data_IF_515736078753
#
_entry.id   IF_515736078753
#
_cell.length_a   1.000
_cell.length_b   1.000
_cell.length_c   1.000
_cell.angle_alpha   90.00
_cell.angle_beta   90.00
_cell.angle_gamma   90.00
#
_symmetry.space_group_name_H-M   'P 1'
#
loop_
_entity.id
_entity.type
_entity.pdbx_description
1 polymer ?
#
# COMPACT_ATOMS: atom_id res chain seq x y z
N UNK A 1 9.81 3.81 29.14
CA UNK A 1 9.62 4.92 29.15
C UNK A 1 8.12 5.93 30.01
N UNK A 2 7.98 6.54 31.06
CA UNK A 2 6.86 6.80 31.23
C UNK A 2 6.60 5.99 32.98
N UNK A 3 7.74 5.05 32.87
CA UNK A 3 7.41 3.92 34.44
C UNK A 3 8.15 4.92 35.41
N UNK A 4 7.84 4.67 36.60
CA UNK A 4 8.22 5.04 37.69
C UNK A 4 9.77 4.74 38.22
N UNK A 5 10.26 3.19 37.57
CA UNK A 5 11.54 3.47 37.69
C UNK A 5 12.96 3.70 36.42
N UNK A 6 11.80 4.43 35.28
CA UNK A 6 12.35 5.07 34.26
C UNK A 6 13.69 5.99 34.62
N UNK A 7 14.59 5.57 34.83
CA UNK A 7 16.04 6.24 35.14
C UNK A 7 17.33 6.65 34.15
N UNK A 8 16.66 6.92 32.87
CA UNK A 8 18.03 7.20 31.54
C UNK A 8 17.35 6.74 30.39
N UNK A 9 18.37 7.20 29.15
CA UNK A 9 18.03 6.80 27.64
C UNK A 9 18.66 6.21 27.25
N UNK A 10 18.62 4.49 27.00
CA UNK A 10 19.32 3.32 25.66
C UNK A 10 19.75 3.91 24.38
N UNK A 11 21.17 4.61 23.86
CA UNK A 11 21.10 4.96 22.98
C UNK A 11 21.59 3.90 22.05
N UNK A 12 21.10 3.88 20.71
CA UNK A 12 21.11 2.42 19.40
C UNK A 12 21.20 3.97 18.31
N UNK A 13 21.83 3.04 17.16
CA UNK A 13 21.71 3.05 16.07
C UNK A 13 20.38 3.07 14.72
N UNK A 14 20.32 3.95 13.93
CA UNK A 14 19.11 2.94 13.24
C UNK A 14 19.54 3.83 11.89
N UNK A 15 18.56 3.53 10.48
CA UNK A 15 18.00 4.25 9.29
C UNK A 15 17.06 3.84 9.05
N UNK A 16 16.13 4.81 8.98
CA UNK A 16 14.82 4.96 8.29
C UNK A 16 14.42 5.67 7.10
N UNK A 17 13.60 5.60 6.45
CA UNK A 17 13.41 5.97 4.99
C UNK A 17 11.59 5.59 4.86
N UNK A 18 11.05 7.08 4.46
CA UNK A 18 9.70 7.18 4.44
C UNK A 18 9.42 7.65 2.76
N UNK A 19 8.13 6.89 2.03
CA UNK A 19 8.16 7.70 0.82
C UNK A 19 6.97 8.33 1.10
N UNK A 20 6.67 9.73 0.95
CA UNK A 20 5.96 10.17 1.24
C UNK A 20 5.45 11.18 -0.44
N UNK A 21 4.27 11.10 -1.06
CA UNK A 21 3.15 11.59 -1.75
C UNK A 21 1.86 12.24 -1.51
N UNK A 22 1.73 12.78 -2.35
CA UNK A 22 0.03 13.71 -2.52
C UNK A 22 -0.79 12.99 -2.54
N UNK A 23 -1.99 12.73 -1.51
CA UNK A 23 -2.66 12.24 -1.41
C UNK A 23 -3.54 11.57 -2.70
N UNK A 24 -3.89 12.62 -3.19
CA UNK A 24 -5.23 12.60 -4.70
C UNK A 24 -3.67 12.21 -6.20
N UNK A 25 -2.18 12.10 -6.06
CA UNK A 25 -1.81 11.56 -6.91
C UNK A 25 -1.64 10.24 -6.17
N UNK A 26 -1.64 10.15 -4.72
CA UNK A 26 -1.07 7.86 -4.91
C UNK A 26 -2.81 7.52 -4.96
N UNK A 27 -4.17 8.32 -4.87
CA UNK A 27 -5.00 7.55 -5.20
C UNK A 27 -5.52 7.03 -6.58
N UNK A 28 -4.93 7.93 -7.13
CA UNK A 28 -5.08 8.34 -8.98
C UNK A 28 -3.88 7.03 -9.30
N UNK A 29 -2.63 6.91 -9.27
CA UNK A 29 -1.69 5.91 -9.26
C UNK A 29 -1.71 4.60 -8.72
N UNK A 30 -3.33 4.51 -7.67
CA UNK A 30 -3.31 3.85 -7.12
C UNK A 30 -2.42 2.73 -6.42
N UNK A 31 -1.81 3.92 -5.52
CA UNK A 31 -0.90 3.32 -4.56
C UNK A 31 -0.63 2.89 -3.59
N UNK A 32 -0.21 1.88 -2.49
CA UNK A 32 -0.27 1.78 -1.22
C UNK A 32 -0.49 2.80 -0.50
N UNK A 33 -1.37 3.10 0.59
CA UNK A 33 -1.06 4.07 1.13
C UNK A 33 -1.34 3.84 2.56
N UNK A 34 0.02 3.99 3.50
CA UNK A 34 -0.37 3.15 4.74
C UNK A 34 -0.68 4.53 5.96
N UNK A 35 -0.59 5.59 5.21
CA UNK A 35 -1.30 6.24 6.49
C UNK A 35 -1.29 8.14 5.75
N UNK A 36 -2.32 8.59 5.98
CA UNK A 36 -2.24 9.65 5.46
C UNK A 36 -1.84 11.24 6.70
N UNK A 37 -0.48 12.04 6.29
CA UNK A 37 -0.31 12.92 7.24
C UNK A 37 -1.47 14.38 6.89
N UNK A 38 -2.06 14.31 7.71
CA UNK A 38 -3.18 15.14 8.03
C UNK A 38 -2.73 16.49 8.40
N UNK A 39 -1.88 16.67 9.19
CA UNK A 39 -1.46 17.92 10.34
C UNK A 39 0.52 18.20 10.41
N UNK A 40 0.63 19.13 10.22
CA UNK A 40 2.41 18.90 11.37
C UNK A 40 2.69 20.22 11.59
N UNK A 41 3.27 20.44 12.38
CA UNK A 41 3.82 22.00 13.35
C UNK A 41 5.59 21.42 13.88
N UNK A 42 6.23 22.91 13.71
CA UNK A 42 7.24 22.30 14.20
C UNK A 42 7.69 23.46 14.91
N UNK A 43 8.02 23.60 16.00
CA UNK A 43 8.57 25.06 16.71
C UNK A 43 10.16 24.84 17.74
N UNK A 44 10.10 26.16 18.41
CA UNK A 44 11.56 25.87 19.17
C UNK A 44 11.10 26.59 20.25
N UNK A 45 11.58 26.05 21.44
CA UNK A 45 11.33 26.88 23.16
C UNK A 45 12.24 28.22 22.87
N UNK A 46 13.25 28.11 22.02
CA UNK A 46 13.67 29.64 21.99
C UNK A 46 14.42 29.79 23.59
N UNK A 47 14.23 31.41 24.56
CA UNK A 47 14.73 31.13 25.56
C UNK A 47 13.71 31.14 26.31
N UNK A 48 12.45 30.66 26.36
CA UNK A 48 11.44 29.83 27.36
C UNK A 48 11.88 28.80 27.91
N UNK A 49 12.90 28.27 27.96
CA UNK A 49 13.33 27.43 28.95
C UNK A 49 15.02 27.58 29.86
N UNK A 50 14.57 26.56 31.15
CA UNK A 50 15.82 26.70 32.32
C UNK A 50 17.28 26.38 31.43
N UNK A 51 17.49 25.67 30.30
CA UNK A 51 18.66 25.08 30.24
C UNK A 51 18.69 24.97 28.81
N UNK A 52 19.79 24.60 28.29
CA UNK A 52 19.77 24.30 26.58
C UNK A 52 19.40 22.83 26.34
N UNK A 53 19.53 22.20 27.40
CA UNK A 53 18.97 20.73 27.45
C UNK A 53 17.19 20.27 27.71
N UNK A 54 17.10 21.54 28.75
CA UNK A 54 15.74 21.23 29.26
C UNK A 54 14.49 21.40 28.46
N UNK A 55 13.85 20.22 28.35
CA UNK A 55 12.86 20.65 27.47
C UNK A 55 11.55 21.76 27.91
N UNK A 56 10.57 21.89 26.93
CA UNK A 56 9.52 23.05 27.53
C UNK A 56 7.91 22.59 27.45
N UNK A 57 7.13 22.52 28.36
CA UNK A 57 5.89 21.65 28.28
C UNK A 57 5.54 22.92 27.62
N UNK A 58 5.63 23.86 27.38
CA UNK A 58 4.77 24.74 26.55
C UNK A 58 4.72 25.31 25.41
N UNK A 59 6.21 25.15 25.08
CA UNK A 59 6.71 24.96 23.67
C UNK A 59 6.02 24.01 23.05
N UNK A 60 6.27 22.58 23.83
CA UNK A 60 5.82 21.18 23.05
C UNK A 60 3.87 21.40 22.87
N UNK A 61 3.52 22.14 23.80
CA UNK A 61 1.86 22.48 24.02
C UNK A 61 1.45 22.83 22.73
N UNK A 62 2.17 24.41 22.40
CA UNK A 62 2.31 25.02 21.47
C UNK A 62 2.16 24.09 19.86
N UNK A 63 3.23 23.62 19.65
CA UNK A 63 3.41 22.60 18.47
C UNK A 63 2.45 21.39 18.36
N UNK A 64 1.60 21.05 19.66
CA UNK A 64 0.51 19.40 19.63
C UNK A 64 -0.76 20.21 18.92
N UNK A 65 -1.35 21.42 19.59
CA UNK A 65 -2.13 22.34 19.80
C UNK A 65 -2.52 22.98 17.70
N UNK A 66 -1.13 23.39 17.39
CA UNK A 66 -1.12 23.66 16.10
C UNK A 66 -0.96 22.84 14.78
N UNK A 67 -0.48 21.59 15.53
CA UNK A 67 -0.44 20.03 14.58
C UNK A 67 -1.97 19.41 14.22
N UNK A 68 -3.08 20.00 16.01
CA UNK A 68 -3.97 19.43 15.47
C UNK A 68 -4.59 20.65 14.68
N UNK A 69 -4.71 21.74 15.15
CA UNK A 69 -5.34 22.92 14.52
C UNK A 69 -5.08 23.13 12.69
N UNK A 70 -3.88 22.54 12.28
CA UNK A 70 -3.32 21.81 10.83
C UNK A 70 -4.12 21.19 10.12
N UNK A 71 -4.37 20.22 11.13
CA UNK A 71 -4.93 18.64 10.32
C UNK A 71 -6.55 18.98 10.36
N UNK A 72 -7.24 19.78 11.28
CA UNK A 72 -8.19 20.40 11.43
C UNK A 72 -9.40 19.06 11.62
N UNK A 73 -8.88 18.43 13.36
CA UNK A 73 -9.21 17.23 13.78
C UNK A 73 -9.26 17.75 15.43
N UNK A 74 -10.21 17.26 15.90
CA UNK A 74 -10.40 17.44 17.56
C UNK A 74 -9.17 16.67 18.14
N UNK A 75 -8.91 16.74 19.66
CA UNK A 75 -8.15 16.16 20.15
C UNK A 75 -8.43 14.25 20.49
N UNK A 76 -9.83 14.61 21.22
CA UNK A 76 -10.40 13.42 21.56
C UNK A 76 -10.81 12.00 20.04
N UNK A 77 -10.37 12.94 19.38
CA UNK A 77 -10.08 11.34 17.90
C UNK A 77 -8.98 10.85 17.98
N UNK A 78 -7.59 11.40 18.87
CA UNK A 78 -6.45 10.85 18.61
C UNK A 78 -6.99 9.15 19.32
N UNK A 79 -6.19 8.58 18.89
CA UNK A 79 -6.73 7.05 20.17
C UNK A 79 -5.63 6.62 20.28
N UNK A 80 -4.22 7.09 19.95
CA UNK A 80 -2.83 7.05 20.23
C UNK A 80 -1.96 8.22 20.05
N UNK A 81 -0.87 8.15 21.01
CA UNK A 81 0.27 9.26 20.78
C UNK A 81 1.43 8.36 21.01
N UNK A 82 2.28 8.55 19.82
CA UNK A 82 3.59 7.72 19.56
C UNK A 82 3.96 8.88 20.64
N UNK A 83 4.44 8.94 21.47
CA UNK A 83 5.32 9.81 22.37
C UNK A 83 6.64 9.89 21.94
N UNK A 84 7.58 11.03 22.21
CA UNK A 84 9.45 11.13 22.40
C UNK A 84 9.77 10.17 23.20
N UNK A 85 9.50 10.13 24.34
CA UNK A 85 9.39 9.32 25.32
C UNK A 85 10.60 8.53 25.47
N UNK A 86 11.82 9.70 25.86
CA UNK A 86 13.30 9.13 26.59
C UNK A 86 13.53 8.69 27.55
N UNK A 87 12.63 7.87 28.38
CA UNK A 87 12.77 7.18 29.90
C UNK A 87 13.59 7.94 30.45
N UNK A 88 13.46 9.39 31.09
CA UNK A 88 13.99 10.20 31.78
C UNK A 88 13.59 10.94 32.89
N UNK A 89 14.34 10.77 33.92
CA UNK A 89 13.07 11.33 35.13
C UNK A 89 12.55 12.92 34.73
N UNK A 90 12.74 13.78 34.16
CA UNK A 90 12.87 15.06 33.52
C UNK A 90 12.23 15.57 32.72
N UNK A 91 12.37 14.64 31.48
CA UNK A 91 11.83 14.46 30.12
C UNK A 91 10.43 13.86 29.94
N UNK A 92 10.27 12.56 30.72
CA UNK A 92 9.01 12.08 30.53
C UNK A 92 7.47 13.02 31.46
N UNK A 93 8.00 13.47 32.76
CA UNK A 93 7.18 14.29 32.81
C UNK A 93 6.59 15.82 32.10
N UNK A 94 7.65 15.96 31.55
CA UNK A 94 7.36 17.18 30.92
C UNK A 94 6.70 16.97 29.30
N UNK A 95 7.03 15.99 28.89
CA UNK A 95 6.49 16.12 27.94
C UNK A 95 4.97 15.44 27.89
N UNK A 96 4.79 14.56 28.97
CA UNK A 96 3.49 14.19 29.43
C UNK A 96 2.44 15.57 29.50
N UNK A 97 3.00 16.29 30.48
CA UNK A 97 2.76 17.62 30.56
C UNK A 97 2.39 18.83 29.29
N UNK A 98 2.60 18.62 28.74
CA UNK A 98 2.55 19.25 27.21
C UNK A 98 1.33 18.73 26.44
N UNK A 99 1.93 17.39 26.31
CA UNK A 99 0.21 16.78 25.91
C UNK A 99 -0.95 16.93 27.02
N UNK A 100 -1.17 16.77 28.23
CA UNK A 100 -2.30 16.68 28.80
C UNK A 100 -2.44 18.20 28.98
N UNK A 101 -1.81 19.26 28.59
CA UNK A 101 -2.32 20.63 28.48
C UNK A 101 -3.34 20.61 27.42
N UNK A 102 -2.84 20.08 26.31
CA UNK A 102 -3.77 20.51 24.92
C UNK A 102 -4.94 19.93 25.02
N UNK A 103 -4.87 18.35 25.34
CA UNK A 103 -5.62 17.52 25.11
C UNK A 103 -7.03 17.86 26.39
N UNK A 104 -6.80 17.70 27.69
CA UNK A 104 -7.53 18.56 28.65
C UNK A 104 -8.49 20.04 28.15
N UNK A 105 -7.84 20.61 27.65
CA UNK A 105 -8.19 22.00 26.82
C UNK A 105 -9.67 21.92 26.30
N UNK A 106 -9.37 20.54 25.55
CA UNK A 106 -10.36 20.24 24.48
C UNK A 106 -11.38 18.92 24.68
N UNK A 107 -11.20 18.34 25.62
CA UNK A 107 -12.27 17.47 26.21
C UNK A 107 -11.83 17.17 27.58
N UNK A 108 -13.10 16.67 28.46
CA UNK A 108 -13.37 16.15 29.65
C UNK A 108 -13.09 14.46 29.54
N UNK A 109 -12.98 14.36 28.67
CA UNK A 109 -12.90 12.58 28.08
C UNK A 109 -11.42 11.67 28.91
N UNK A 110 -11.27 10.88 29.68
CA UNK A 110 -10.43 10.63 30.74
C UNK A 110 -9.57 9.07 30.05
N UNK A 111 -8.34 8.94 29.90
CA UNK A 111 -7.95 7.28 29.63
C UNK A 111 -8.50 7.20 27.97
N UNK A 112 -8.38 7.52 26.78
CA UNK A 112 -9.09 7.42 25.40
C UNK A 112 -8.22 7.00 24.85
N UNK A 113 -6.82 8.00 24.84
CA UNK A 113 -5.68 7.66 24.33
C UNK A 113 -4.48 6.89 24.63
N UNK A 114 -4.09 6.12 23.93
CA UNK A 114 -2.79 5.13 24.61
C UNK A 114 -1.50 5.94 23.87
N UNK A 115 -0.52 5.51 25.04
CA UNK A 115 0.60 6.43 25.28
C UNK A 115 1.49 5.91 25.14
N UNK A 116 2.40 5.41 23.94
CA UNK A 116 3.35 4.78 23.86
C UNK A 116 4.79 5.41 22.85
N UNK A 117 5.96 4.13 23.02
CA UNK A 117 7.43 5.08 22.63
C UNK A 117 8.05 3.77 21.98
N UNK A 118 8.19 4.01 21.03
CA UNK A 118 9.05 2.71 20.21
C UNK A 118 10.41 2.54 21.16
N UNK A 119 10.78 4.06 21.41
CA UNK A 119 12.47 3.66 22.19
C UNK A 119 12.13 2.82 23.30
N UNK A 120 11.15 2.23 23.50
CA UNK A 120 11.42 1.03 24.43
C UNK A 120 11.53 -0.56 23.86
N UNK A 121 11.08 -0.24 22.64
CA UNK A 121 11.48 -1.08 21.97
C UNK A 121 12.79 -1.76 21.32
N UNK A 122 13.46 -0.41 20.95
CA UNK A 122 14.99 -0.34 20.03
C UNK A 122 16.10 0.42 20.67
N UNK A 123 15.44 1.29 21.67
CA UNK A 123 16.63 2.19 22.39
C UNK A 123 16.11 3.70 21.35
N UNK A 124 16.97 4.58 21.71
CA UNK A 124 16.83 6.02 21.20
C UNK A 124 18.01 6.34 19.94
N UNK A 125 17.27 6.28 18.98
CA UNK A 125 18.09 5.90 17.79
C UNK A 125 18.39 7.58 17.28
N UNK A 126 18.51 8.08 18.15
CA UNK A 126 19.00 9.57 17.64
C UNK A 126 18.15 10.52 16.73
N UNK A 127 19.33 10.85 15.50
CA UNK A 127 18.38 11.36 14.49
C UNK A 127 17.34 10.66 13.79
N UNK A 128 17.27 9.30 14.00
CA UNK A 128 16.47 8.59 13.27
C UNK A 128 15.47 8.21 13.84
N UNK A 129 15.10 8.63 15.73
CA UNK A 129 14.26 8.22 16.51
C UNK A 129 13.32 8.52 15.29
N UNK A 130 12.18 10.00 15.85
CA UNK A 130 11.07 10.52 15.16
C UNK A 130 10.79 10.03 13.64
N UNK A 131 11.69 9.40 13.07
CA UNK A 131 10.91 8.60 12.12
C UNK A 131 10.54 7.09 12.04
N UNK A 132 11.16 6.35 13.29
CA UNK A 132 11.41 5.20 13.77
C UNK A 132 9.70 5.37 14.24
N UNK A 133 9.29 5.86 15.09
CA UNK A 133 8.10 6.43 15.79
C UNK A 133 6.97 6.88 14.61
N UNK A 134 7.52 7.82 13.85
CA UNK A 134 6.40 7.42 13.08
C UNK A 134 5.76 6.63 11.87
N UNK A 135 6.79 5.66 11.83
CA UNK A 135 6.94 4.36 10.92
C UNK A 135 5.88 3.54 12.09
N UNK A 136 6.35 3.24 13.23
CA UNK A 136 5.19 2.91 14.15
C UNK A 136 3.85 3.33 14.09
N UNK A 137 3.73 4.59 14.47
CA UNK A 137 2.68 5.25 14.44
C UNK A 137 1.45 5.14 13.15
N UNK A 138 2.49 4.97 12.05
CA UNK A 138 1.68 4.83 10.42
C UNK A 138 1.30 3.54 10.57
N UNK A 139 1.86 2.31 10.98
CA UNK A 139 1.55 1.37 10.76
C UNK A 139 0.40 0.64 11.85
N UNK A 140 0.18 1.26 13.19
CA UNK A 140 -0.66 1.23 13.77
C UNK A 140 -2.22 1.96 13.38
N UNK A 141 -2.41 2.63 12.78
CA UNK A 141 -3.34 3.47 12.14
C UNK A 141 -3.96 2.55 10.90
N UNK A 142 -2.76 1.84 10.35
CA UNK A 142 -3.12 1.04 8.81
C UNK A 142 -3.95 -0.32 9.41
N UNK A 143 -3.18 -1.05 10.18
CA UNK A 143 -3.75 -2.12 10.80
C UNK A 143 -4.94 -2.12 11.59
N UNK A 144 -5.48 -0.81 12.63
CA UNK A 144 -6.25 -0.88 13.45
C UNK A 144 -6.05 -1.29 15.07
N UNK A 145 -4.36 -1.36 15.39
CA UNK A 145 -3.56 -1.93 16.41
C UNK A 145 -2.82 -1.40 17.02
N UNK A 146 -2.84 -1.17 18.38
CA UNK A 146 -2.02 -0.14 19.13
C UNK A 146 -1.08 -1.29 19.83
N UNK A 147 0.14 -1.12 19.30
CA UNK A 147 1.49 -2.05 20.42
C UNK A 147 1.71 -1.72 21.58
N UNK A 148 2.20 -2.42 22.42
CA UNK A 148 1.92 -2.06 23.79
C UNK A 148 3.36 -1.29 24.39
N UNK A 149 2.92 -0.46 25.51
CA UNK A 149 4.28 -0.24 25.88
C UNK A 149 5.46 -1.42 26.65
N UNK A 150 6.70 -1.79 25.66
CA UNK A 150 6.91 -2.75 26.33
C UNK A 150 8.13 -2.06 27.10
N UNK A 151 8.21 -2.99 28.31
CA UNK A 151 9.18 -3.00 29.55
C UNK A 151 8.87 -1.39 30.55
N UNK A 152 7.14 -1.59 30.72
CA UNK A 152 6.82 -0.82 31.41
C UNK A 152 5.72 -1.63 32.65
N UNK A 153 6.14 -1.60 33.87
CA UNK A 153 5.49 -1.93 35.02
C UNK A 153 4.70 -1.03 35.84
N UNK A 154 4.90 -0.09 36.35
CA UNK A 154 4.08 1.13 37.22
C UNK A 154 4.16 2.20 36.33
N UNK A 155 2.82 3.05 36.50
CA UNK A 155 3.32 4.22 36.00
C UNK A 155 3.83 5.27 36.69
N UNK A 156 4.86 6.48 36.19
CA UNK A 156 5.14 7.28 37.27
C UNK A 156 4.22 7.86 37.91
N UNK A 157 4.48 8.43 39.34
CA UNK A 157 3.55 8.93 39.39
C UNK A 157 3.47 10.44 39.81
N UNK A 158 4.24 10.98 39.13
CA UNK A 158 3.91 12.55 38.24
C UNK A 158 3.42 13.08 37.58
N UNK A 159 3.07 11.43 37.01
CA UNK A 159 1.83 11.93 35.80
C UNK A 159 0.61 12.18 35.74
N UNK A 160 -0.20 12.23 37.20
CA UNK A 160 -1.49 11.60 37.51
C UNK A 160 -1.96 11.26 36.43
N UNK A 161 -1.87 9.97 35.95
CA UNK A 161 -2.13 9.48 34.64
C UNK A 161 -3.61 9.00 35.09
N UNK A 162 -4.48 8.76 36.00
CA UNK A 162 -5.98 8.30 35.95
C UNK A 162 -7.01 9.58 36.12
N UNK A 163 -6.60 10.86 35.93
CA UNK A 163 -7.32 11.99 35.51
C UNK A 163 -6.77 12.95 34.34
N UNK A 164 -6.38 11.54 33.52
CA UNK A 164 -5.18 12.25 32.10
C UNK A 164 -6.36 11.21 30.75
N UNK A 165 -6.35 12.64 29.83
CA UNK A 165 -6.81 11.53 28.58
C UNK A 165 -6.10 10.24 28.10
N UNK A 166 -5.00 9.78 29.01
CA UNK A 166 -4.12 9.00 28.38
C UNK A 166 -4.13 8.02 29.27
N UNK A 167 -4.00 6.56 28.54
CA UNK A 167 -3.97 5.04 29.13
C UNK A 167 -1.91 4.48 28.96
N UNK A 168 -2.26 3.67 29.37
CA UNK A 168 -0.72 2.79 29.15
C UNK A 168 -1.32 1.13 28.67
N UNK A 169 -0.95 1.09 27.38
CA UNK A 169 -1.14 -0.59 27.48
C UNK A 169 -0.16 -1.70 27.61
N UNK A 170 -0.61 -3.14 28.40
CA UNK A 170 0.89 -3.75 28.43
C UNK A 170 0.70 -4.81 27.22
N UNK A 171 -0.48 -4.99 26.71
CA UNK A 171 -0.46 -5.81 25.14
C UNK A 171 -1.27 -5.60 24.18
N UNK A 172 -1.37 -5.71 23.50
CA UNK A 172 -1.49 -5.32 21.96
C UNK A 172 -3.55 -5.34 22.13
N UNK A 173 -3.81 -4.10 21.83
CA UNK A 173 -5.29 -3.78 21.68
C UNK A 173 -5.53 -3.07 20.65
N UNK A 174 -6.63 -3.08 20.35
CA UNK A 174 -7.75 -3.02 18.98
C UNK A 174 -8.11 -1.32 19.07
N UNK A 175 -8.11 -0.38 18.28
CA UNK A 175 -8.11 0.82 17.80
C UNK A 175 -9.11 1.38 19.27
N UNK A 176 -8.93 2.19 19.90
CA UNK A 176 -9.72 2.40 21.53
C UNK A 176 -11.11 3.29 20.67
N UNK A 177 -11.30 4.42 19.64
CA UNK A 177 -12.28 4.83 19.10
C UNK A 177 -12.94 4.83 18.01
N UNK A 178 -14.07 5.13 18.27
CA UNK A 178 -15.33 4.98 16.91
C UNK A 178 -14.39 5.79 15.85
N UNK A 179 -14.74 5.67 14.30
CA UNK A 179 -14.81 6.27 13.40
C UNK A 179 -13.29 6.43 12.78
N UNK A 180 -12.46 7.24 12.14
CA UNK A 180 -11.30 7.05 11.38
C UNK A 180 -10.06 7.41 12.64
N UNK A 181 -8.97 6.13 12.43
CA UNK A 181 -8.06 5.65 13.34
C UNK A 181 -6.87 6.94 13.21
N UNK A 182 -6.87 7.68 14.05
CA UNK A 182 -5.28 8.83 14.55
C UNK A 182 -4.39 8.70 14.92
N UNK A 183 -3.36 9.49 15.02
CA UNK A 183 -2.64 9.30 15.98
C UNK A 183 -1.37 10.49 15.71
N UNK A 184 -1.31 10.78 16.78
CA UNK A 184 -0.23 11.82 17.03
C UNK A 184 1.35 11.16 17.37
N UNK A 185 2.34 12.38 16.88
CA UNK A 185 3.65 11.67 17.39
C UNK A 185 4.71 12.81 17.41
N UNK A 186 5.46 12.35 18.34
CA UNK A 186 5.84 13.82 19.03
C UNK A 186 7.25 13.24 18.42
N UNK A 187 8.54 13.99 18.21
CA UNK A 187 10.23 14.68 18.25
C UNK A 187 10.33 15.43 18.44
N UNK A 188 11.27 15.35 19.51
CA UNK A 188 11.59 16.65 20.52
C UNK A 188 13.19 16.41 20.42
N UNK A 189 14.11 17.27 20.10
CA UNK A 189 15.28 17.63 19.71
C UNK A 189 15.93 18.47 21.50
N UNK A 190 17.44 17.49 21.22
CA UNK A 190 18.01 18.75 22.43
C UNK A 190 17.98 19.90 21.37
N UNK A 191 17.95 21.43 22.44
CA UNK A 191 18.15 22.46 22.09
C UNK A 191 16.17 22.81 21.97
N UNK A 192 15.53 22.24 21.94
CA UNK A 192 14.51 22.90 22.23
C UNK A 192 13.77 22.85 21.46
N UNK A 193 13.69 22.39 19.86
CA UNK A 193 12.76 22.35 19.32
C UNK A 193 11.93 20.86 18.89
N UNK A 194 10.64 21.13 18.90
CA UNK A 194 9.27 20.50 19.12
C UNK A 194 8.71 20.33 17.69
N UNK A 195 8.44 19.04 17.23
CA UNK A 195 7.52 18.59 16.11
C UNK A 195 6.73 17.68 16.34
N UNK A 196 5.31 17.80 16.20
CA UNK A 196 4.56 16.87 15.84
C UNK A 196 3.41 16.99 14.98
N UNK A 197 3.17 15.20 14.81
CA UNK A 197 2.21 15.11 13.46
C UNK A 197 1.44 15.08 13.87
N UNK A 198 -0.20 14.84 12.70
CA UNK A 198 -0.82 13.84 13.22
C UNK A 198 -1.26 12.90 11.94
N UNK A 199 -1.56 11.91 12.25
CA UNK A 199 -1.47 10.66 10.92
C UNK A 199 -2.97 10.00 11.30
N UNK A 200 -3.56 9.86 9.92
CA UNK A 200 -4.87 9.44 10.06
C UNK A 200 -4.78 7.93 8.92
N UNK A 201 -5.78 7.13 9.15
CA UNK A 201 -6.06 5.65 8.98
C UNK A 201 -5.88 5.88 7.26
N UNK A 202 -5.61 5.58 5.98
CA UNK A 202 -5.86 5.11 4.71
C UNK A 202 -7.29 5.53 4.41
N UNK A 203 -7.41 6.23 3.46
CA UNK A 203 -8.32 5.90 2.30
C UNK A 203 -9.29 4.52 2.44
N UNK A 204 -10.61 4.10 2.86
CA UNK A 204 -10.84 2.84 2.09
C UNK A 204 -10.73 2.84 0.77
N UNK A 205 -10.17 1.36 0.43
CA UNK A 205 -10.08 1.08 -1.06
C UNK A 205 -11.23 1.29 -1.41
N UNK A 206 -11.56 2.17 -3.00
CA UNK A 206 -12.89 1.88 -3.75
C UNK A 206 -13.32 0.82 -4.00
N UNK A 207 -13.91 -0.26 -4.00
CA UNK A 207 -14.30 -1.29 -4.04
C UNK A 207 -14.14 -1.20 -5.72
N UNK A 208 -13.52 -2.36 -6.12
CA UNK A 208 -13.32 -3.12 -7.78
C UNK A 208 -14.40 -3.86 -8.42
N UNK A 209 -14.49 -3.23 -9.40
CA UNK A 209 -15.80 -4.01 -10.68
C UNK A 209 -14.39 -4.88 -11.09
N UNK A 210 -14.89 -6.18 -10.56
CA UNK A 210 -14.08 -7.48 -11.17
C UNK A 210 -15.20 -8.15 -12.55
N UNK A 211 -16.35 -7.15 -12.87
CA UNK A 211 -17.15 -7.75 -14.11
C UNK A 211 -16.27 -7.26 -15.24
N UNK A 212 -15.44 -6.66 -15.81
CA UNK A 212 -14.48 -5.99 -16.61
C UNK A 212 -13.03 -6.92 -16.61
N UNK A 213 -12.83 -7.75 -15.27
CA UNK A 213 -11.69 -8.41 -15.45
C UNK A 213 -11.59 -9.35 -16.38
N UNK A 214 -10.04 -9.49 -16.65
CA UNK A 214 -9.90 -10.59 -17.54
C UNK A 214 -9.89 -12.53 -17.36
N UNK A 215 -10.03 -12.81 -17.49
CA UNK A 215 -10.36 -14.50 -18.09
C UNK A 215 -9.09 -14.71 -17.45
N UNK A 216 -7.79 -14.41 -18.19
CA UNK A 216 -6.70 -14.81 -18.28
C UNK A 216 -5.37 -13.87 -17.89
N UNK A 217 -4.67 -14.24 -16.77
CA UNK A 217 -3.74 -13.52 -16.07
C UNK A 217 -2.56 -13.94 -16.83
N UNK A 218 -1.56 -12.91 -16.60
CA UNK A 218 -0.16 -12.64 -16.96
C UNK A 218 0.63 -12.57 -15.72
N UNK A 219 1.57 -13.57 -15.23
CA UNK A 219 2.40 -13.33 -14.07
C UNK A 219 4.16 -13.16 -14.79
N UNK A 220 4.55 -11.94 -14.68
CA UNK A 220 6.07 -12.16 -15.50
C UNK A 220 6.87 -11.58 -14.45
N UNK A 221 7.86 -12.84 -14.08
CA UNK A 221 8.95 -12.41 -12.92
C UNK A 221 10.27 -12.27 -14.25
N UNK A 222 11.41 -11.46 -12.83
CA UNK A 222 12.14 -11.48 -13.91
C UNK A 222 13.41 -11.33 -12.39
N UNK A 223 14.71 -11.54 -13.02
CA UNK A 223 15.91 -11.57 -12.14
C UNK A 223 17.73 -11.37 -12.97
N UNK A 224 18.06 -11.05 -11.65
CA UNK A 224 19.55 -11.01 -12.78
C UNK A 224 20.34 -11.99 -13.12
N UNK A 225 19.91 -13.30 -12.47
CA UNK A 225 21.02 -14.36 -12.57
C UNK A 225 19.80 -15.58 -13.09
N UNK A 226 19.97 -16.81 -13.75
CA UNK A 226 18.72 -17.76 -14.08
C UNK A 226 18.77 -18.36 -12.26
N UNK A 227 19.82 -18.52 -11.36
CA UNK A 227 19.47 -19.01 -10.29
C UNK A 227 18.59 -18.44 -9.20
N UNK A 228 18.93 -16.81 -9.15
CA UNK A 228 17.95 -16.15 -8.65
C UNK A 228 16.35 -16.00 -9.29
N UNK A 229 16.41 -16.46 -10.65
CA UNK A 229 14.89 -16.64 -11.42
C UNK A 229 14.09 -17.56 -11.11
N UNK A 230 14.91 -18.83 -10.49
CA UNK A 230 14.41 -19.63 -10.26
C UNK A 230 14.16 -20.05 -8.64
N UNK A 231 14.71 -19.16 -7.98
CA UNK A 231 14.51 -19.13 -6.20
C UNK A 231 13.65 -18.20 -6.38
N UNK A 232 12.80 -16.93 -7.08
CA UNK A 232 11.83 -16.28 -7.42
C UNK A 232 10.48 -16.77 -7.81
N UNK A 233 10.50 -17.69 -8.67
CA UNK A 233 9.69 -18.92 -9.09
C UNK A 233 9.53 -19.65 -8.14
N UNK A 234 10.09 -20.20 -7.64
CA UNK A 234 9.94 -21.03 -5.93
C UNK A 234 9.12 -20.18 -4.87
N UNK A 235 9.55 -19.30 -4.82
CA UNK A 235 9.03 -18.01 -3.64
C UNK A 235 7.29 -17.88 -4.39
N UNK A 236 7.37 -17.64 -5.59
CA UNK A 236 5.90 -17.36 -6.04
C UNK A 236 4.89 -18.66 -5.77
N UNK A 237 5.48 -19.87 -6.65
CA UNK A 237 4.57 -20.80 -6.42
C UNK A 237 4.18 -20.97 -5.52
N UNK A 238 5.01 -21.26 -4.00
CA UNK A 238 4.63 -21.47 -2.60
C UNK A 238 3.42 -20.38 -2.25
N UNK A 239 3.59 -19.34 -2.29
CA UNK A 239 2.72 -18.06 -1.63
C UNK A 239 1.40 -18.68 -2.83
N UNK A 240 1.53 -18.54 -4.09
CA UNK A 240 0.14 -18.70 -4.73
C UNK A 240 -0.55 -20.04 -4.55
N UNK A 241 0.40 -21.00 -3.89
CA UNK A 241 0.05 -22.31 -3.46
C UNK A 241 -0.33 -22.42 -1.57
N UNK A 242 -0.83 -21.35 -1.57
CA UNK A 242 -1.03 -20.90 -0.03
C UNK A 242 -2.68 -20.63 0.02
N UNK A 243 -2.39 -20.31 1.17
CA UNK A 243 -3.98 -19.21 1.65
C UNK A 243 -3.78 -18.19 0.81
N UNK A 244 -4.09 -17.88 -0.32
CA UNK A 244 -4.07 -16.21 -0.82
C UNK A 244 -5.27 -16.14 -0.74
N UNK A 245 -5.60 -15.02 -0.35
CA UNK A 245 -6.98 -14.32 -0.10
C UNK A 245 -7.31 -13.50 -1.12
N UNK A 246 -6.47 -12.74 -1.71
CA UNK A 246 -6.36 -12.10 -3.07
C UNK A 246 -6.63 -12.60 -4.35
N UNK A 247 -7.50 -11.53 -5.39
CA UNK A 247 -7.96 -12.24 -6.69
C UNK A 247 -6.38 -12.09 -7.73
N UNK A 248 -6.58 -12.96 -8.37
CA UNK A 248 -4.80 -13.29 -9.18
C UNK A 248 -4.78 -12.37 -9.88
N UNK A 249 -6.00 -11.63 -10.15
CA UNK A 249 -5.48 -10.35 -11.23
C UNK A 249 -4.73 -9.32 -10.13
N UNK A 250 -4.59 -9.15 -9.51
CA UNK A 250 -4.12 -8.56 -8.22
C UNK A 250 -2.47 -8.88 -7.46
N UNK A 251 -2.09 -9.74 -7.79
CA UNK A 251 -0.91 -10.06 -7.70
C UNK A 251 -0.25 -10.48 -9.05
N UNK A 252 -0.91 -10.74 -10.19
CA UNK A 252 -0.26 -10.37 -11.73
C UNK A 252 -0.18 -8.92 -11.96
N UNK A 253 -0.46 -8.24 -11.33
CA UNK A 253 -0.56 -6.34 -11.87
C UNK A 253 0.66 -5.72 -11.01
N UNK A 254 0.76 -6.45 -9.49
CA UNK A 254 1.43 -6.32 -8.61
C UNK A 254 3.01 -6.20 -9.06
N UNK A 255 3.30 -7.59 -9.71
CA UNK A 255 4.37 -8.41 -10.27
C UNK A 255 5.01 -7.50 -11.62
N UNK A 256 3.96 -7.25 -12.83
CA UNK A 256 4.07 -6.78 -13.86
C UNK A 256 4.70 -5.52 -14.01
N UNK A 257 4.21 -4.72 -12.66
CA UNK A 257 4.36 -2.94 -13.07
C UNK A 257 5.06 -2.80 -11.68
N UNK A 258 5.08 -3.29 -10.71
CA UNK A 258 5.62 -2.95 -9.31
C UNK A 258 6.89 -3.79 -9.11
N UNK A 259 7.89 -4.19 -10.01
CA UNK A 259 8.82 -4.43 -10.19
C UNK A 259 10.35 -4.18 -11.64
N UNK A 260 11.27 -4.06 -11.18
CA UNK A 260 12.45 -3.48 -11.87
C UNK A 260 12.54 -4.94 -13.09
N UNK A 261 12.54 -4.44 -14.22
CA UNK A 261 12.73 -5.53 -15.22
C UNK A 261 14.51 -6.06 -15.34
N UNK A 262 14.63 -7.33 -15.32
CA UNK A 262 15.98 -7.57 -15.69
C UNK A 262 15.89 -8.56 -16.61
N UNK A 263 17.45 -9.23 -17.23
CA UNK A 263 17.41 -9.57 -18.37
C UNK A 263 16.81 -11.08 -18.48
N UNK A 264 16.56 -11.93 -17.13
CA UNK A 264 16.26 -13.23 -17.51
C UNK A 264 14.61 -13.30 -17.00
N UNK A 265 13.95 -13.78 -17.49
CA UNK A 265 12.55 -13.28 -17.58
C UNK A 265 12.08 -14.68 -17.66
N UNK A 266 10.77 -14.73 -17.11
CA UNK A 266 9.80 -15.94 -16.97
C UNK A 266 8.19 -15.45 -17.21
N UNK A 267 7.71 -15.42 -18.28
CA UNK A 267 6.02 -15.67 -17.86
C UNK A 267 5.29 -17.01 -17.75
N UNK A 268 4.60 -17.16 -17.14
CA UNK A 268 3.35 -17.91 -17.55
C UNK A 268 2.17 -17.26 -17.04
N UNK A 269 0.79 -17.71 -17.45
CA UNK A 269 -0.37 -17.34 -17.82
C UNK A 269 -1.28 -18.49 -17.23
N UNK A 270 -2.17 -18.00 -16.30
CA UNK A 270 -3.13 -18.94 -15.36
C UNK A 270 -4.52 -17.68 -15.19
N UNK A 271 -5.92 -18.73 -15.15
CA UNK A 271 -7.02 -18.16 -14.51
C UNK A 271 -7.05 -18.50 -12.94
N UNK A 272 -6.31 -18.93 -12.33
CA UNK A 272 -6.59 -18.93 -11.11
C UNK A 272 -5.46 -19.25 -10.31
N UNK A 273 -4.99 -18.54 -9.19
CA UNK A 273 -3.62 -18.78 -8.37
C UNK A 273 -3.30 -20.09 -8.67
N UNK A 274 -3.75 -20.88 -8.17
CA UNK A 274 -3.07 -22.50 -8.39
C UNK A 274 -2.74 -23.27 -9.71
N UNK A 275 -3.67 -22.77 -10.89
CA UNK A 275 -3.34 -23.05 -12.40
C UNK A 275 -1.57 -22.05 -12.52
N UNK A 276 -1.71 -20.85 -12.09
CA UNK A 276 -0.47 -20.02 -12.04
C UNK A 276 0.92 -21.00 -11.28
N UNK A 277 0.73 -20.92 -10.05
CA UNK A 277 1.62 -22.27 -9.42
C UNK A 277 1.65 -23.87 -9.77
N UNK A 278 0.86 -24.03 -10.31
CA UNK A 278 1.34 -25.48 -11.73
C UNK A 278 1.97 -25.13 -12.49
N UNK A 279 1.86 -23.94 -12.98
CA UNK A 279 2.93 -23.70 -14.21
C UNK A 279 4.00 -23.08 -13.84
N UNK A 280 4.32 -22.95 -12.61
CA UNK A 280 5.47 -22.23 -12.19
C UNK A 280 6.11 -23.82 -11.21
N UNK A 281 5.84 -24.50 -10.88
CA UNK A 281 5.60 -25.89 -10.64
C UNK A 281 7.00 -26.55 -11.87
N UNK A 282 5.92 -26.61 -12.94
CA UNK A 282 6.36 -27.59 -14.13
C UNK A 282 7.25 -27.05 -14.64
N UNK A 283 7.73 -25.58 -14.92
CA UNK A 283 8.96 -24.50 -15.44
C UNK A 283 10.11 -24.70 -13.99
N UNK A 284 9.84 -25.18 -12.90
CA UNK A 284 10.74 -25.01 -12.00
C UNK A 284 11.89 -26.16 -12.40
N UNK A 285 10.58 -27.37 -12.29
CA UNK A 285 11.40 -28.63 -12.68
C UNK A 285 11.97 -29.25 -14.12
N UNK A 286 11.16 -28.41 -14.73
CA UNK A 286 12.40 -28.38 -16.40
C UNK A 286 13.44 -27.33 -16.47
N UNK A 287 13.55 -26.50 -15.65
CA UNK A 287 14.35 -25.48 -15.72
C UNK A 287 16.01 -25.56 -15.18
N UNK A 288 16.32 -25.89 -16.45
CA UNK A 288 18.24 -25.79 -16.58
C UNK A 288 18.96 -23.82 -16.74
N UNK A 289 19.37 -23.86 -15.55
CA UNK A 289 20.24 -23.05 -15.76
C UNK A 289 21.22 -22.55 -16.72
N UNK A 290 21.73 -23.69 -17.18
CA UNK A 290 22.91 -23.70 -18.46
C UNK A 290 22.43 -23.22 -19.77
N UNK A 291 20.81 -23.52 -19.76
CA UNK A 291 19.68 -23.26 -21.16
C UNK A 291 19.06 -21.80 -21.02
N UNK A 292 19.04 -21.26 -20.01
CA UNK A 292 18.74 -19.54 -19.75
C UNK A 292 19.56 -18.62 -20.98
N UNK A 293 18.64 -18.16 -21.28
CA UNK A 293 19.26 -16.89 -22.21
C UNK A 293 18.80 -15.44 -21.90
N UNK A 294 19.81 -14.86 -21.78
CA UNK A 294 19.67 -13.17 -21.32
C UNK A 294 18.51 -12.63 -22.38
N UNK A 295 17.85 -11.80 -21.76
CA UNK A 295 17.02 -11.07 -22.89
C UNK A 295 17.64 -9.70 -23.05
N UNK A 296 18.68 -9.53 -24.15
CA UNK A 296 18.66 -8.49 -25.04
C UNK A 296 17.79 -7.18 -24.57
N UNK A 297 18.26 -5.95 -24.46
CA UNK A 297 17.07 -4.51 -24.48
C UNK A 297 17.37 -3.96 -25.90
N UNK A 298 17.18 -5.05 -26.76
CA UNK A 298 17.70 -4.28 -28.65
C UNK A 298 15.78 -4.30 -28.58
N UNK A 299 15.21 -3.47 -29.44
CA UNK A 299 14.06 -2.99 -29.91
C UNK A 299 14.03 -4.13 -31.06
N UNK A 300 13.12 -5.85 -30.60
CA UNK A 300 13.13 -6.66 -31.71
C UNK A 300 12.08 -5.95 -32.67
N UNK A 301 12.05 -6.08 -33.96
CA UNK A 301 11.39 -5.95 -34.81
C UNK A 301 9.91 -6.69 -34.90
N UNK A 302 8.42 -6.21 -34.22
CA UNK A 302 7.70 -7.03 -34.41
C UNK A 302 6.66 -7.44 -35.87
N UNK A 303 6.55 -8.34 -36.24
CA UNK A 303 5.80 -8.16 -37.73
C UNK A 303 4.39 -8.79 -36.84
N UNK A 304 3.17 -8.47 -37.34
CA UNK A 304 1.84 -8.51 -37.57
C UNK A 304 1.88 -9.42 -38.73
N UNK A 305 1.29 -10.34 -38.59
CA UNK A 305 0.51 -11.74 -39.42
C UNK A 305 -0.52 -11.83 -39.37
N UNK A 306 -1.68 -11.94 -40.59
CA UNK A 306 -2.77 -11.76 -40.93
C UNK A 306 -3.27 -12.73 -41.36
N UNK A 307 -4.02 -13.71 -40.93
CA UNK A 307 -4.42 -14.67 -41.63
C UNK A 307 -5.41 -14.37 -42.81
N UNK A 308 -5.51 -15.83 -43.87
CA UNK A 308 -6.27 -15.47 -44.63
C UNK A 308 -8.11 -16.60 -44.04
N UNK A 309 -8.83 -16.29 -45.28
CA UNK A 309 -9.60 -16.99 -44.86
C UNK A 309 -10.10 -18.70 -44.75
N UNK A 310 -11.21 -19.43 -44.11
CA UNK A 310 -10.45 -20.47 -43.52
C UNK A 310 -10.04 -20.74 -41.62
N UNK A 311 -10.03 -19.37 -41.09
CA UNK A 311 -9.33 -19.23 -39.86
C UNK A 311 -10.23 -19.02 -38.56
N UNK A 312 -11.42 -18.75 -39.25
CA UNK A 312 -12.61 -18.40 -38.85
C UNK A 312 -13.16 -19.51 -37.50
N UNK A 313 -13.84 -19.33 -36.49
CA UNK A 313 -14.54 -20.02 -36.28
C UNK A 313 -15.57 -19.41 -35.05
N UNK A 314 -16.56 -20.40 -34.70
CA UNK A 314 -17.97 -19.45 -33.79
C UNK A 314 -17.46 -18.99 -32.41
N UNK A 315 -17.63 -17.40 -32.07
CA UNK A 315 -17.32 -17.08 -31.09
C UNK A 315 -15.94 -16.12 -30.95
N UNK A 316 -15.39 -16.07 -32.26
CA UNK A 316 -14.18 -16.27 -32.28
C UNK A 316 -13.23 -14.43 -31.73
N UNK A 317 -14.43 -13.69 -31.63
CA UNK A 317 -13.75 -12.45 -31.20
C UNK A 317 -14.19 -12.15 -29.74
N UNK A 318 -15.34 -12.84 -29.49
CA UNK A 318 -16.62 -13.38 -28.18
C UNK A 318 -15.97 -12.24 -26.66
N UNK A 319 -14.69 -13.04 -26.51
CA UNK A 319 -14.03 -12.61 -25.06
C UNK A 319 -13.11 -11.67 -25.28
N UNK A 320 -12.85 -11.33 -26.12
CA UNK A 320 -11.95 -9.69 -26.58
C UNK A 320 -13.25 -8.69 -26.33
N UNK A 321 -14.52 -9.01 -26.99
CA UNK A 321 -15.24 -8.46 -27.45
C UNK A 321 -15.67 -7.39 -25.86
N UNK A 322 -15.85 -8.69 -25.14
CA UNK A 322 -16.67 -8.90 -24.00
C UNK A 322 -15.74 -8.05 -22.37
N UNK A 323 -14.23 -8.49 -22.51
CA UNK A 323 -13.16 -7.62 -21.72
C UNK A 323 -12.40 -6.79 -22.37
N UNK A 324 -12.24 -6.60 -23.52
CA UNK A 324 -10.84 -5.56 -23.87
C UNK A 324 -11.95 -4.41 -24.66
N UNK A 325 -12.02 -3.09 -24.04
CA UNK A 325 -12.62 -1.93 -24.47
C UNK A 325 -12.21 -1.17 -25.94
N UNK A 326 -10.65 -1.17 -25.72
CA UNK A 326 -9.85 -0.54 -27.37
C UNK A 326 -10.26 -1.60 -28.09
N UNK A 327 -10.12 -3.02 -28.28
CA UNK A 327 -11.05 -3.80 -29.28
C UNK A 327 -12.00 -4.27 -29.38
N UNK A 328 -13.21 -3.76 -28.22
CA UNK A 328 -14.60 -3.47 -28.73
C UNK A 328 -14.88 -1.90 -29.60
N UNK A 329 -14.14 -1.05 -28.82
CA UNK A 329 -14.22 0.32 -29.99
C UNK A 329 -14.10 0.02 -31.43
N UNK A 330 -13.17 -0.81 -31.52
CA UNK A 330 -12.40 -0.90 -33.03
C UNK A 330 -13.36 -1.65 -33.63
N UNK A 331 -13.39 -2.93 -33.11
CA UNK A 331 -14.22 -3.79 -33.63
C UNK A 331 -16.00 -3.12 -34.18
N UNK A 332 -16.05 -2.28 -33.25
CA UNK A 332 -17.66 -1.63 -33.55
C UNK A 332 -17.60 -0.65 -34.23
N UNK A 333 -16.46 0.14 -34.46
CA UNK A 333 -15.96 1.05 -35.69
C UNK A 333 -16.70 0.48 -37.22
N UNK A 334 -15.64 -0.92 -37.08
CA UNK A 334 -16.00 -1.68 -38.13
C UNK A 334 -17.25 -2.24 -38.38
N UNK A 335 -17.82 -2.94 -37.67
CA UNK A 335 -19.35 -3.39 -37.45
C UNK A 335 -19.95 -2.37 -38.34
N UNK A 336 -20.06 -0.74 -37.84
CA UNK A 336 -20.53 0.32 -38.45
C UNK A 336 -20.81 0.56 -39.58
N UNK A 337 -19.31 0.39 -40.61
CA UNK A 337 -19.01 0.78 -41.82
C UNK A 337 -19.89 -0.68 -42.43
N UNK A 338 -19.25 -1.63 -42.04
CA UNK A 338 -19.36 -2.64 -42.83
C UNK A 338 -21.48 -3.06 -43.10
N UNK A 339 -21.79 -2.61 -41.48
CA UNK A 339 -23.85 -2.60 -42.02
C UNK A 339 -24.00 -1.96 -42.77
N UNK A 340 -23.65 -0.44 -42.79
CA UNK A 340 -24.15 0.87 -43.54
C UNK A 340 -23.99 0.19 -45.23
N UNK A 341 -22.73 -0.47 -45.43
CA UNK A 341 -22.06 -0.38 -47.24
C UNK A 341 -22.90 -1.57 -47.69
N UNK A 342 -22.90 -2.87 -46.42
CA UNK A 342 -23.01 -4.14 -47.04
C UNK A 342 -23.79 -5.16 -46.63
N UNK A 343 -24.38 -4.60 -45.10
CA UNK A 343 -25.46 -5.01 -44.55
C UNK A 343 -25.06 -6.23 -43.86
N UNK A 344 -24.10 -6.24 -43.53
CA UNK A 344 -23.31 -7.00 -43.02
C UNK A 344 -23.29 -7.06 -41.17
N UNK A 345 -23.73 -7.95 -40.55
CA UNK A 345 -23.38 -7.94 -38.96
C UNK A 345 -22.11 -8.50 -38.74
N UNK A 346 -20.98 -8.25 -38.18
CA UNK A 346 -20.09 -8.34 -38.01
C UNK A 346 -19.46 -8.72 -36.60
N UNK A 347 -20.29 -8.28 -35.44
CA UNK A 347 -20.31 -8.30 -34.30
C UNK A 347 -21.25 -9.66 -33.87
N UNK A 348 -22.62 -9.40 -34.93
CA UNK A 348 -23.18 -11.05 -34.26
C UNK A 348 -22.28 -12.79 -35.00
N UNK A 349 -21.57 -12.00 -35.80
CA UNK A 349 -20.96 -13.38 -36.64
C UNK A 349 -19.08 -13.47 -35.64
N UNK A 350 -18.89 -12.43 -35.36
CA UNK A 350 -17.51 -12.74 -34.16
C UNK A 350 -17.82 -12.65 -32.82
N UNK A 351 -19.23 -12.73 -32.47
CA UNK A 351 -19.75 -13.05 -31.00
C UNK A 351 -20.54 -14.16 -30.68
N UNK A 352 -21.71 -14.48 -31.41
CA UNK A 352 -22.78 -15.24 -31.74
C UNK A 352 -22.10 -16.48 -30.91
N UNK A 353 -22.61 -17.28 -30.19
CA UNK A 353 -22.47 -18.76 -29.75
C UNK A 353 -23.01 -19.66 -30.35
N UNK A 354 -24.37 -19.21 -30.96
CA UNK A 354 -25.64 -19.54 -31.47
C UNK A 354 -25.40 -20.59 -32.96
N UNK A 355 -24.37 -19.75 -33.05
CA UNK A 355 -23.98 -19.57 -35.14
C UNK A 355 -23.18 -21.07 -34.96
N UNK A 356 -23.30 -22.18 -36.36
CA UNK A 356 -22.30 -23.07 -36.94
C UNK A 356 -21.09 -22.36 -37.57
N UNK A 357 -20.28 -23.66 -37.43
CA UNK A 357 -19.10 -23.34 -38.74
C UNK A 357 -19.08 -22.90 -39.97
N UNK A 358 -20.50 -23.24 -40.07
CA UNK A 358 -21.16 -23.57 -41.90
C UNK A 358 -21.19 -22.19 -41.80
N UNK A 359 -22.09 -21.34 -40.60
CA UNK A 359 -22.31 -19.92 -41.58
C UNK A 359 -21.42 -18.87 -41.34
N UNK A 360 -20.16 -19.37 -40.72
CA UNK A 360 -18.89 -18.56 -41.21
C UNK A 360 -18.36 -18.53 -42.81
N UNK A 361 -18.70 -19.83 -43.43
CA UNK A 361 -18.21 -19.97 -44.56
C UNK A 361 -18.22 -19.16 -45.55
N UNK A 362 -19.38 -18.26 -45.96
CA UNK A 362 -19.68 -17.29 -46.99
C UNK A 362 -18.31 -16.35 -47.12
N UNK A 363 -18.17 -16.06 -48.02
CA UNK A 363 -16.65 -15.81 -48.45
C UNK A 363 -16.99 -13.79 -48.46
N UNK A 364 -18.59 -13.46 -48.37
CA UNK A 364 -19.17 -12.44 -48.05
C UNK A 364 -19.02 -11.85 -46.68
N UNK A 365 -19.34 -12.77 -45.75
CA UNK A 365 -19.08 -13.07 -44.55
C UNK A 365 -17.65 -13.26 -43.83
N UNK A 366 -16.97 -14.33 -44.39
CA UNK A 366 -15.66 -14.80 -43.65
C UNK A 366 -14.98 -13.14 -44.44
N UNK A 367 -14.29 -12.73 -44.91
CA UNK A 367 -13.64 -11.64 -45.03
C UNK A 367 -13.68 -10.07 -44.47
N UNK A 368 -14.92 -9.87 -44.19
CA UNK A 368 -15.22 -8.56 -43.17
C UNK A 368 -15.63 -9.14 -41.97
N UNK A 369 -15.70 -10.10 -41.48
CA UNK A 369 -14.96 -10.79 -40.32
C UNK A 369 -13.93 -10.98 -39.64
N UNK A 370 -13.07 -11.42 -40.68
CA UNK A 370 -11.30 -11.62 -40.27
C UNK A 370 -10.49 -10.40 -40.49
N UNK A 371 -10.72 -9.64 -41.86
CA UNK A 371 -10.22 -8.14 -41.55
C UNK A 371 -10.62 -7.33 -40.59
N UNK A 372 -11.81 -7.57 -39.70
CA UNK A 372 -12.46 -6.44 -38.82
C UNK A 372 -11.89 -6.99 -37.30
N UNK A 373 -11.73 -8.30 -37.33
CA UNK A 373 -10.64 -8.82 -36.17
C UNK A 373 -8.96 -8.71 -36.25
N UNK A 374 -8.90 -8.70 -37.56
CA UNK A 374 -7.38 -8.26 -37.80
C UNK A 374 -7.17 -7.06 -37.29
N UNK A 375 -8.13 -5.85 -37.87
CA UNK A 375 -7.93 -4.04 -37.45
C UNK A 375 -8.11 -4.18 -36.27
N UNK A 376 -9.17 -4.94 -35.39
CA UNK A 376 -9.36 -4.81 -33.73
C UNK A 376 -8.01 -4.68 -33.11
N UNK A 377 -7.36 -6.08 -33.44
CA UNK A 377 -6.44 -6.43 -32.18
C UNK A 377 -4.66 -5.73 -32.71
#
# INVERSE_FOLDING_TARGET
SFDANAGGTIFGSGVGAVLLKRLSEAERDGDHIHAVIKGSAVNNDAGAKVGYAAPSSDGQAIAIAEALTMANVPADSIGMVEAHGTGTVVGDPIEFDGLRQVYQNETESVGFCALGSVKTNVGHLQITSGTAGFIKAALAVSKGKIPPLVNFEIPNPALDIEESPFFFNSETIDWPIEGPRRAGVNSLGIGGTNAHLILEQPPEPSPRDLSSDRKHHLLRLSAKTPAALSRLAGRYQEFLSGECTGEVGDYCFTANIGRKLFAHRLCVSGRTNQELAKQLQNWIKDFNPSNAVATTQSLTPIAFVFTGQGSQYVAIARDLYLTQSTFRNALDDCANHFSKHMQIDVIGLATDVKLTQTDLLPTDQAQPLIFSIGYAL
#
